data_IF_036042128105
#
_entry.id   IF_036042128105
#
_cell.length_a   1.000
_cell.length_b   1.000
_cell.length_c   1.000
_cell.angle_alpha   90.00
_cell.angle_beta   90.00
_cell.angle_gamma   90.00
#
_symmetry.space_group_name_H-M   'P 1'
#
loop_
_entity.id
_entity.type
_entity.pdbx_description
1 polymer ?
#
# COMPACT_ATOMS: atom_id res chain seq x y z
N UNK A 1 18.37 -27.70 9.77
CA UNK A 1 19.43 -27.05 10.31
C UNK A 1 18.96 -25.72 10.96
N UNK A 2 18.75 -24.84 12.19
CA UNK A 2 17.92 -23.66 12.06
C UNK A 2 18.53 -22.73 11.36
N UNK A 3 18.53 -22.37 10.40
CA UNK A 3 18.95 -21.13 9.62
C UNK A 3 18.29 -19.92 9.42
N UNK A 4 17.43 -19.55 10.24
CA UNK A 4 16.53 -18.75 10.13
C UNK A 4 16.76 -17.18 10.80
N UNK A 5 18.29 -17.56 11.30
CA UNK A 5 18.98 -16.25 11.89
C UNK A 5 20.41 -16.18 11.11
N UNK A 6 20.67 -17.17 9.95
CA UNK A 6 21.89 -16.69 9.54
C UNK A 6 21.66 -16.12 8.27
N UNK A 7 22.50 -15.03 8.28
CA UNK A 7 22.42 -14.15 6.86
C UNK A 7 23.86 -14.37 6.28
N UNK A 8 23.23 -13.87 5.19
CA UNK A 8 24.45 -14.30 3.68
C UNK A 8 24.47 -13.00 2.84
N UNK A 9 25.83 -12.61 1.71
CA UNK A 9 25.75 -12.03 0.76
C UNK A 9 24.82 -12.52 0.11
N UNK A 10 24.80 -11.69 -1.25
CA UNK A 10 24.03 -12.43 -2.57
C UNK A 10 24.74 -13.72 -3.22
N UNK A 11 25.93 -13.55 -2.90
CA UNK A 11 27.16 -14.45 -3.22
C UNK A 11 26.78 -15.77 -2.08
N UNK A 12 26.33 -15.72 -1.20
CA UNK A 12 25.82 -16.96 -0.02
C UNK A 12 27.37 -16.87 0.49
N UNK A 13 28.06 -16.17 0.96
CA UNK A 13 28.89 -15.78 1.99
C UNK A 13 28.51 -15.43 3.20
N UNK A 14 28.88 -16.29 4.55
CA UNK A 14 28.47 -16.03 5.95
C UNK A 14 28.67 -14.43 5.89
N UNK A 15 27.41 -13.82 5.95
CA UNK A 15 27.69 -12.34 7.03
C UNK A 15 26.95 -12.05 8.13
N UNK A 16 26.35 -12.42 8.59
CA UNK A 16 26.13 -12.73 10.56
C UNK A 16 25.44 -13.80 10.32
N UNK A 17 25.93 -14.46 11.73
CA UNK A 17 25.79 -15.35 13.06
C UNK A 17 25.21 -15.10 14.15
N UNK A 18 24.42 -15.18 14.38
CA UNK A 18 23.95 -14.63 15.93
C UNK A 18 25.08 -15.88 17.30
N UNK A 19 24.99 -17.13 16.97
CA UNK A 19 25.54 -17.92 17.32
C UNK A 19 27.26 -17.98 17.35
N UNK A 20 27.76 -17.26 16.48
CA UNK A 20 29.16 -17.23 16.72
C UNK A 20 29.79 -16.04 17.42
N UNK A 21 31.01 -16.39 18.09
CA UNK A 21 31.62 -15.30 18.69
C UNK A 21 32.24 -14.68 18.16
N UNK A 22 32.74 -14.89 16.80
CA UNK A 22 33.11 -13.66 16.17
C UNK A 22 31.93 -12.24 15.43
N UNK A 23 31.23 -12.36 16.12
CA UNK A 23 29.86 -11.04 15.55
C UNK A 23 29.53 -10.54 17.15
N UNK A 24 29.34 -9.27 17.05
CA UNK A 24 28.74 -8.57 18.09
C UNK A 24 27.27 -8.49 18.06
N UNK A 25 26.31 -8.50 19.23
CA UNK A 25 25.02 -8.64 18.50
C UNK A 25 24.12 -7.76 19.64
N UNK A 26 22.97 -7.05 19.27
CA UNK A 26 22.20 -7.04 20.16
C UNK A 26 20.47 -7.98 19.79
N UNK A 27 20.28 -8.56 21.50
CA UNK A 27 19.06 -8.87 20.98
C UNK A 27 18.16 -8.27 21.86
N UNK A 28 16.79 -8.01 21.40
CA UNK A 28 15.60 -7.74 21.88
C UNK A 28 14.54 -9.06 22.29
N UNK A 29 14.35 -9.21 23.65
CA UNK A 29 13.88 -10.39 24.29
C UNK A 29 12.55 -9.86 24.78
N UNK A 30 11.63 -10.41 23.95
CA UNK A 30 9.97 -9.97 24.62
C UNK A 30 10.10 -11.23 25.10
N UNK A 31 8.81 -11.53 26.25
CA UNK A 31 8.09 -12.30 27.27
C UNK A 31 6.97 -13.31 26.25
N UNK A 32 6.97 -14.12 26.70
CA UNK A 32 5.80 -15.50 25.96
C UNK A 32 4.36 -14.22 25.75
N UNK A 33 4.10 -13.72 26.91
CA UNK A 33 2.90 -12.72 27.38
C UNK A 33 2.78 -11.53 26.28
N UNK A 34 4.27 -10.71 26.17
CA UNK A 34 4.46 -10.22 25.49
C UNK A 34 4.15 -10.21 24.00
N UNK A 35 5.13 -11.26 23.39
CA UNK A 35 4.85 -12.19 22.16
C UNK A 35 3.01 -12.33 21.92
N UNK A 36 2.28 -12.93 22.55
CA UNK A 36 0.92 -13.06 22.61
C UNK A 36 -0.04 -11.77 22.30
N UNK A 37 0.43 -10.71 23.06
CA UNK A 37 -0.22 -9.90 23.60
C UNK A 37 -0.32 -8.89 22.22
N UNK A 38 0.97 -8.57 21.60
CA UNK A 38 1.25 -8.32 20.28
C UNK A 38 0.64 -8.67 18.89
N UNK A 39 0.77 -9.87 19.19
CA UNK A 39 -0.01 -10.75 17.94
C UNK A 39 -1.32 -10.57 17.78
N UNK A 40 -1.99 -10.75 19.18
CA UNK A 40 -3.28 -10.51 19.30
C UNK A 40 -3.90 -9.07 19.23
N UNK A 41 -3.57 -8.12 19.23
CA UNK A 41 -3.43 -6.76 19.05
C UNK A 41 -3.53 -6.53 17.55
N UNK A 42 -2.53 -7.21 16.67
CA UNK A 42 -2.57 -7.03 15.60
C UNK A 42 -3.48 -7.47 14.48
N UNK A 43 -4.19 -9.14 14.76
CA UNK A 43 -4.76 -9.60 14.43
C UNK A 43 -6.02 -8.73 14.84
N UNK A 44 -6.76 -8.40 15.53
CA UNK A 44 -7.88 -7.96 16.03
C UNK A 44 -8.06 -6.24 14.97
N UNK A 45 -6.88 -6.11 14.32
CA UNK A 45 -6.69 -4.70 13.83
C UNK A 45 -7.40 -5.58 12.21
N UNK A 46 -7.17 -6.07 11.70
CA UNK A 46 -7.09 -7.18 10.15
C UNK A 46 -8.91 -6.36 10.03
N UNK A 47 -9.97 -7.05 10.52
CA UNK A 47 -11.35 -7.01 10.38
C UNK A 47 -11.45 -5.01 10.52
N UNK A 48 -10.93 -4.18 11.55
CA UNK A 48 -11.43 -3.09 11.16
C UNK A 48 -10.87 -2.53 10.17
N UNK A 49 -9.34 -2.55 9.75
CA UNK A 49 -8.77 -1.69 8.89
C UNK A 49 -8.37 -2.42 6.95
N UNK A 50 -9.02 -3.72 7.31
CA UNK A 50 -8.82 -4.55 5.65
C UNK A 50 -10.58 -5.07 5.59
N UNK A 51 -11.11 -4.70 6.47
CA UNK A 51 -12.31 -5.50 6.51
C UNK A 51 -12.84 -6.32 6.40
N UNK A 52 -11.60 -7.96 6.47
CA UNK A 52 -11.71 -8.82 5.90
C UNK A 52 -11.10 -10.05 7.75
N UNK A 53 -11.86 -11.24 7.55
CA UNK A 53 -11.24 -11.69 8.58
C UNK A 53 -10.11 -11.97 9.32
N UNK A 54 -9.14 -11.80 10.01
CA UNK A 54 -7.63 -12.18 10.19
C UNK A 54 -7.72 -13.77 10.05
N UNK A 55 -6.29 -14.15 9.57
CA UNK A 55 -6.23 -15.75 9.17
C UNK A 55 -5.07 -16.41 8.88
N UNK A 56 -4.57 -17.42 8.82
CA UNK A 56 -3.11 -17.75 9.86
C UNK A 56 -1.86 -17.01 8.74
N UNK A 57 -1.95 -16.82 7.60
CA UNK A 57 -1.15 -16.05 6.92
C UNK A 57 -0.73 -14.61 7.83
N UNK A 58 -1.83 -13.85 7.94
CA UNK A 58 -1.68 -12.74 8.69
C UNK A 58 -1.21 -13.10 9.90
N UNK A 59 -1.13 -13.80 10.83
CA UNK A 59 -0.59 -14.57 12.05
C UNK A 59 1.10 -14.87 11.80
N UNK A 60 1.22 -15.56 10.70
CA UNK A 60 2.15 -16.24 10.28
C UNK A 60 3.69 -14.66 9.75
N UNK A 61 2.90 -13.83 8.91
CA UNK A 61 3.26 -12.38 9.19
C UNK A 61 3.95 -11.52 9.96
N UNK A 62 2.99 -11.43 11.13
CA UNK A 62 2.92 -10.57 12.58
C UNK A 62 4.45 -11.52 12.86
N UNK A 63 4.43 -12.92 13.21
CA UNK A 63 5.46 -13.92 13.95
C UNK A 63 7.02 -13.61 13.23
N UNK A 64 6.88 -13.61 11.90
CA UNK A 64 7.58 -13.26 11.10
C UNK A 64 8.48 -11.99 11.19
N UNK A 65 7.62 -10.66 11.46
CA UNK A 65 8.40 -9.65 11.63
C UNK A 65 8.65 -9.08 13.01
N UNK A 66 8.23 -9.65 14.07
CA UNK A 66 8.29 -9.79 15.79
C UNK A 66 9.98 -10.55 15.27
N UNK A 67 10.08 -11.27 14.82
CA UNK A 67 11.07 -12.42 15.02
C UNK A 67 12.35 -11.76 14.25
N UNK A 68 12.21 -10.83 13.11
CA UNK A 68 13.12 -10.15 12.91
C UNK A 68 13.35 -8.98 13.45
N UNK A 69 12.20 -8.08 14.16
CA UNK A 69 12.33 -6.94 14.99
C UNK A 69 13.39 -6.95 15.97
N UNK A 70 13.74 -8.68 16.60
CA UNK A 70 14.88 -8.67 17.92
C UNK A 70 15.84 -8.48 17.25
N UNK A 71 16.57 -8.95 16.12
CA UNK A 71 17.51 -8.96 15.99
C UNK A 71 18.72 -8.23 15.28
N UNK A 72 19.65 -7.41 15.95
CA UNK A 72 20.42 -6.94 15.42
C UNK A 72 21.98 -6.97 15.26
N UNK A 73 22.64 -6.68 14.11
CA UNK A 73 24.28 -7.44 13.94
C UNK A 73 25.43 -6.59 14.08
N UNK A 74 24.71 -5.13 15.19
CA UNK A 74 26.01 -4.45 15.97
C UNK A 74 25.88 -4.74 17.11
N UNK A 75 26.22 -4.32 18.64
CA UNK A 75 25.81 -3.80 19.81
C UNK A 75 25.82 -2.54 19.87
N UNK A 76 24.02 -2.40 20.94
CA UNK A 76 23.67 -0.96 21.20
C UNK A 76 24.06 -0.99 22.29
N UNK A 77 24.65 0.60 22.57
CA UNK A 77 24.23 1.06 23.55
C UNK A 77 22.92 1.64 24.29
N UNK A 78 22.61 1.65 25.55
CA UNK A 78 21.52 2.00 26.38
C UNK A 78 21.12 3.67 25.71
N UNK A 79 21.55 4.45 25.11
CA UNK A 79 21.44 5.46 24.09
C UNK A 79 20.83 5.61 22.76
N UNK A 80 21.58 4.08 22.27
CA UNK A 80 20.95 3.83 21.27
C UNK A 80 19.51 2.96 21.31
N UNK A 81 18.78 2.21 22.19
CA UNK A 81 17.92 1.46 22.82
C UNK A 81 16.74 2.84 23.41
N UNK A 82 17.25 3.29 23.89
CA UNK A 82 16.54 4.58 24.43
C UNK A 82 16.16 5.79 23.49
N UNK A 83 16.96 6.23 22.34
CA UNK A 83 17.69 7.38 21.54
C UNK A 83 15.91 7.75 20.51
N UNK A 84 16.32 8.83 19.71
CA UNK A 84 15.32 9.70 18.84
C UNK A 84 15.80 8.52 17.05
N UNK A 85 16.71 7.86 17.56
CA UNK A 85 17.25 6.92 15.87
C UNK A 85 16.58 6.03 15.65
N UNK A 86 16.38 5.56 14.40
CA UNK A 86 15.55 4.71 14.15
C UNK A 86 16.47 3.89 13.88
N UNK A 87 16.40 2.19 14.21
CA UNK A 87 17.35 1.35 14.30
C UNK A 87 16.83 0.29 12.93
N UNK A 88 17.87 0.00 11.71
CA UNK A 88 17.52 -1.15 11.22
C UNK A 88 17.93 -2.19 11.88
N UNK A 89 17.06 -3.71 11.85
CA UNK A 89 17.69 -5.03 12.27
C UNK A 89 18.20 -5.50 11.44
N UNK A 90 18.52 -6.93 11.57
CA UNK A 90 19.68 -7.86 10.21
C UNK A 90 18.92 -7.86 9.31
N UNK A 91 19.80 -7.37 8.59
CA UNK A 91 19.56 -7.30 6.74
C UNK A 91 19.54 -8.66 6.35
N UNK A 92 20.11 -8.47 4.49
CA UNK A 92 20.78 -9.40 3.83
C UNK A 92 20.50 -10.71 2.92
N UNK A 93 20.57 -11.97 3.19
CA UNK A 93 20.17 -13.13 2.34
C UNK A 93 19.99 -14.20 3.17
N UNK A 94 18.41 -15.06 3.57
CA UNK A 94 18.48 -16.32 4.20
C UNK A 94 18.46 -17.43 3.03
N UNK A 95 18.54 -18.64 3.44
CA UNK A 95 19.16 -19.58 2.86
C UNK A 95 17.72 -20.73 3.33
N UNK A 96 17.13 -21.01 2.32
CA UNK A 96 16.49 -21.74 2.54
C UNK A 96 16.76 -23.34 1.61
N UNK A 97 17.06 -23.89 3.45
CA UNK A 97 17.62 -25.66 2.92
C UNK A 97 16.67 -26.69 2.36
N UNK A 98 15.40 -26.16 1.96
CA UNK A 98 14.86 -27.01 1.39
C UNK A 98 14.86 -26.98 0.44
N UNK A 99 15.12 -25.80 -0.36
CA UNK A 99 14.80 -25.30 -1.96
C UNK A 99 15.48 -24.65 -2.00
N UNK A 100 17.39 -26.18 -2.52
CA UNK A 100 18.20 -26.43 -3.04
C UNK A 100 19.60 -25.22 -2.79
N UNK A 101 19.43 -24.44 -1.04
CA UNK A 101 19.83 -23.29 -0.76
C UNK A 101 19.57 -22.27 -1.64
N UNK A 102 18.43 -21.97 -2.05
CA UNK A 102 17.96 -20.70 -2.51
C UNK A 102 18.30 -19.67 -1.34
N UNK A 103 18.87 -18.44 -2.22
CA UNK A 103 19.07 -17.46 -1.20
C UNK A 103 18.28 -16.41 -1.61
N UNK A 104 17.37 -15.61 -0.74
CA UNK A 104 16.06 -15.12 -0.75
C UNK A 104 16.25 -13.82 0.08
N UNK A 105 16.09 -12.54 -0.42
CA UNK A 105 16.61 -10.94 -0.06
C UNK A 105 15.76 -11.40 1.59
N UNK A 106 16.06 -11.10 2.50
CA UNK A 106 15.38 -10.93 4.10
C UNK A 106 14.97 -9.85 3.84
N UNK A 107 13.43 -9.02 4.23
CA UNK A 107 12.70 -7.70 4.15
C UNK A 107 13.47 -7.27 5.94
N UNK A 108 13.87 -6.57 5.72
CA UNK A 108 14.38 -5.61 7.22
C UNK A 108 13.12 -5.46 7.68
N UNK A 109 13.47 -5.72 9.37
CA UNK A 109 12.77 -4.87 10.03
C UNK A 109 12.88 -3.43 10.79
N UNK A 110 12.44 -2.64 11.49
CA UNK A 110 13.13 -1.21 11.67
C UNK A 110 12.74 -1.35 13.21
N UNK A 111 13.08 -1.27 14.32
CA UNK A 111 13.02 -0.82 15.50
C UNK A 111 12.81 0.96 15.82
N UNK A 112 12.14 0.96 16.39
CA UNK A 112 11.98 2.42 16.57
C UNK A 112 11.75 2.53 18.43
N UNK A 113 12.94 3.07 18.98
CA UNK A 113 13.33 3.61 20.06
C UNK A 113 11.76 4.66 20.62
N UNK A 114 11.52 5.42 19.34
CA UNK A 114 10.57 6.40 20.50
C UNK A 114 9.14 5.72 20.38
N UNK A 115 9.03 4.23 19.77
CA UNK A 115 7.79 3.66 20.05
C UNK A 115 8.15 2.75 20.92
N UNK A 116 8.74 1.71 20.86
CA UNK A 116 8.88 0.25 21.52
C UNK A 116 10.04 0.76 22.85
N UNK A 117 9.98 -0.40 23.80
CA UNK A 117 10.27 -0.05 25.13
C UNK A 117 11.27 -1.03 25.51
N UNK A 118 12.54 -1.06 26.04
CA UNK A 118 12.84 -1.62 26.06
C UNK A 118 13.36 -1.54 27.73
N UNK A 119 13.64 -2.42 28.94
CA UNK A 119 14.29 -2.20 29.96
C UNK A 119 15.73 -2.32 29.95
N UNK A 120 16.53 -1.21 30.43
CA UNK A 120 17.70 -0.93 30.52
C UNK A 120 18.45 -0.95 31.45
N UNK A 121 18.24 -1.26 32.58
CA UNK A 121 18.33 -1.58 34.41
C UNK A 121 18.42 -3.19 34.47
N UNK A 122 18.05 -3.88 33.83
CA UNK A 122 18.24 -5.16 33.84
C UNK A 122 18.31 -6.25 32.60
N UNK A 123 19.46 -5.61 32.08
CA UNK A 123 19.90 -6.14 30.48
C UNK A 123 21.05 -6.92 30.53
N UNK A 124 21.00 -8.41 29.69
CA UNK A 124 22.33 -9.56 30.24
C UNK A 124 22.96 -9.05 29.56
N UNK A 125 24.27 -9.80 29.50
CA UNK A 125 25.94 -9.46 28.69
C UNK A 125 25.88 -11.24 28.67
N UNK A 126 25.90 -11.34 26.63
CA UNK A 126 26.15 -12.53 26.38
C UNK A 126 28.17 -12.29 25.81
N UNK A 127 28.61 -13.43 25.83
CA UNK A 127 30.01 -13.56 24.63
C UNK A 127 30.06 -12.35 24.04
N UNK A 128 29.20 -12.60 22.88
CA UNK A 128 28.89 -12.28 21.83
C UNK A 128 27.87 -11.02 21.54
N UNK A 129 27.66 -10.34 22.59
CA UNK A 129 26.20 -9.00 22.54
C UNK A 129 25.81 -9.06 24.02
N UNK A 130 24.65 -8.57 23.65
CA UNK A 130 23.90 -7.69 24.83
C UNK A 130 22.31 -7.71 24.54
N UNK A 131 21.74 -8.33 25.93
CA UNK A 131 20.19 -8.47 25.71
C UNK A 131 19.35 -7.86 26.24
N UNK A 132 18.44 -7.33 25.43
CA UNK A 132 17.90 -5.85 26.05
C UNK A 132 16.45 -6.37 26.54
N UNK A 133 15.83 -6.73 27.78
CA UNK A 133 14.52 -7.13 27.73
C UNK A 133 13.37 -6.35 26.87
N UNK A 134 12.26 -6.62 26.60
CA UNK A 134 10.94 -5.83 26.14
C UNK A 134 10.06 -5.50 27.00
N UNK A 135 9.89 -4.44 27.47
CA UNK A 135 8.82 -3.87 28.50
C UNK A 135 7.43 -3.25 27.30
N UNK A 136 7.30 -2.90 25.86
CA UNK A 136 6.64 -2.37 25.12
C UNK A 136 7.01 -2.65 23.92
N UNK A 137 6.02 -2.97 23.03
CA UNK A 137 6.35 -3.23 21.48
C UNK A 137 4.91 -3.21 20.95
N UNK A 138 4.59 -3.14 19.46
CA UNK A 138 3.73 -3.37 18.54
C UNK A 138 4.09 -3.76 17.27
N UNK A 139 3.69 -4.27 16.42
CA UNK A 139 3.35 -4.38 14.70
C UNK A 139 3.20 -3.33 14.27
N UNK A 140 4.19 -2.82 13.33
CA UNK A 140 4.29 -1.49 12.89
C UNK A 140 2.70 -1.54 11.90
N UNK A 141 2.04 -0.32 11.60
CA UNK A 141 1.11 -0.31 10.47
C UNK A 141 1.12 -0.69 9.22
N UNK A 142 2.41 -0.26 8.52
CA UNK A 142 2.87 -0.57 7.84
C UNK A 142 3.09 -2.47 7.51
N UNK A 143 3.34 -3.15 8.26
CA UNK A 143 3.52 -4.27 8.38
C UNK A 143 1.93 -5.00 8.75
N UNK A 144 1.32 -4.21 9.16
CA UNK A 144 -0.45 -4.77 9.35
C UNK A 144 -1.09 -4.75 7.76
N UNK A 145 -0.78 -3.35 7.51
CA UNK A 145 -1.23 -2.88 5.51
C UNK A 145 -0.57 -2.94 5.01
N UNK A 146 -0.84 -4.19 4.20
CA UNK A 146 0.31 -4.19 2.66
C UNK A 146 0.21 -2.96 1.90
N UNK A 147 -1.31 -2.95 1.41
CA UNK A 147 -1.53 -1.72 0.37
C UNK A 147 -3.47 -1.82 0.68
N UNK A 148 -4.19 -0.78 0.29
CA UNK A 148 -5.16 -0.47 0.43
C UNK A 148 -6.07 -0.22 -0.72
N UNK A 149 -6.40 -0.70 -1.76
CA UNK A 149 -6.72 -0.25 -3.30
C UNK A 149 -7.98 -0.35 -3.34
N UNK A 150 -8.86 0.50 -4.32
CA UNK A 150 -10.44 0.19 -4.51
C UNK A 150 -10.35 0.71 -6.07
N UNK A 151 -11.16 -0.12 -6.77
CA UNK A 151 -11.30 0.85 -8.51
C UNK A 151 -12.95 0.99 -8.26
N UNK A 152 -12.93 2.16 -9.24
CA UNK A 152 -14.42 2.60 -8.77
C UNK A 152 -15.58 2.19 -9.85
N UNK A 153 -15.31 1.12 -10.55
CA UNK A 153 -16.11 0.07 -11.02
C UNK A 153 -16.48 -0.92 -10.45
N UNK A 154 -15.52 -1.38 -9.19
CA UNK A 154 -15.75 -2.47 -8.35
C UNK A 154 -16.97 -1.89 -7.27
N UNK A 155 -16.57 -0.56 -6.90
CA UNK A 155 -17.55 -0.17 -5.81
C UNK A 155 -18.65 0.86 -6.64
N UNK A 156 -18.87 1.45 -7.74
CA UNK A 156 -19.81 1.52 -8.42
C UNK A 156 -21.08 0.54 -8.69
N UNK A 157 -20.43 -0.44 -9.05
CA UNK A 157 -21.35 -1.51 -9.42
C UNK A 157 -22.03 -2.71 -8.26
N UNK A 158 -21.14 -1.89 -7.57
CA UNK A 158 -21.31 -3.02 -6.30
C UNK A 158 -22.20 -1.86 -5.00
N UNK A 159 -22.61 -0.86 -5.31
CA UNK A 159 -23.11 -0.10 -4.35
C UNK A 159 -24.85 0.55 -5.00
N UNK A 160 -25.85 0.16 -3.92
CA UNK A 160 -26.93 0.79 -4.10
C UNK A 160 -27.39 2.36 -4.96
N UNK A 161 -28.17 2.79 -4.75
CA UNK A 161 -28.04 4.23 -5.30
C UNK A 161 -28.01 5.30 -4.27
N UNK A 162 -28.57 5.03 -3.29
CA UNK A 162 -28.56 5.88 -1.66
C UNK A 162 -27.09 6.09 -1.66
N UNK A 163 -25.95 4.78 -1.78
CA UNK A 163 -24.25 4.66 -1.51
C UNK A 163 -23.92 5.54 -2.60
N UNK A 164 -24.45 4.98 -3.35
CA UNK A 164 -24.00 6.25 -5.12
C UNK A 164 -24.10 8.18 -4.43
N UNK A 165 -24.98 8.50 -4.18
CA UNK A 165 -25.49 9.81 -3.33
C UNK A 165 -24.79 9.62 -2.15
N UNK A 166 -24.38 9.32 -1.57
CA UNK A 166 -23.69 9.32 0.01
C UNK A 166 -21.66 9.66 -0.56
N UNK A 167 -21.65 8.34 -0.80
CA UNK A 167 -20.24 8.57 -1.18
C UNK A 167 -19.63 9.16 -2.32
N UNK A 168 -20.48 9.09 -3.61
CA UNK A 168 -19.81 10.06 -4.52
C UNK A 168 -20.83 11.38 -4.48
N UNK A 169 -19.88 12.33 -4.34
CA UNK A 169 -20.76 13.59 -4.49
C UNK A 169 -20.04 14.73 -5.53
N UNK A 170 -20.96 14.24 -6.05
CA UNK A 170 -21.09 15.06 -7.94
C UNK A 170 -21.17 16.76 -7.57
N UNK A 171 -20.36 17.56 -8.36
CA UNK A 171 -20.30 19.01 -8.75
C UNK A 171 -20.36 19.30 -9.79
N UNK A 172 -21.44 20.10 -10.65
CA UNK A 172 -21.21 19.60 -12.13
C UNK A 172 -20.92 18.95 -13.12
N UNK A 173 -20.50 17.59 -12.78
CA UNK A 173 -20.84 15.98 -13.31
C UNK A 173 -21.64 15.35 -13.21
N UNK A 174 -22.25 15.30 -14.29
CA UNK A 174 -23.80 14.10 -14.19
C UNK A 174 -23.82 12.81 -15.14
N UNK A 175 -24.39 12.53 -15.39
CA UNK A 175 -24.84 10.87 -15.63
C UNK A 175 -23.44 10.16 -15.37
N UNK A 176 -23.54 9.78 -13.96
CA UNK A 176 -22.10 8.65 -13.96
C UNK A 176 -22.47 7.49 -14.25
N UNK A 177 -21.14 6.13 -15.18
CA UNK A 177 -21.70 5.04 -15.41
C UNK A 177 -20.64 4.31 -15.86
N UNK A 178 -20.50 3.08 -16.05
CA UNK A 178 -18.66 2.82 -16.16
C UNK A 178 -18.82 2.10 -17.74
N UNK A 179 -17.85 2.51 -18.12
CA UNK A 179 -17.18 2.10 -19.54
C UNK A 179 -16.45 0.88 -18.90
N UNK A 180 -16.82 -0.15 -19.60
CA UNK A 180 -16.54 -1.51 -19.76
C UNK A 180 -15.24 -1.43 -20.86
N UNK A 181 -14.13 -2.35 -20.26
CA UNK A 181 -12.88 -2.90 -21.33
C UNK A 181 -12.27 -1.75 -21.57
N UNK A 182 -12.09 -0.64 -20.93
CA UNK A 182 -11.39 0.79 -21.00
C UNK A 182 -9.79 0.18 -21.82
N UNK A 183 -9.87 -0.71 -21.35
CA UNK A 183 -8.13 -1.89 -22.00
C UNK A 183 -8.55 -3.19 -21.21
N UNK A 184 -8.10 -4.50 -22.09
CA UNK A 184 -8.39 -5.72 -21.94
C UNK A 184 -7.53 -6.13 -20.34
N UNK A 185 -8.31 -7.25 -20.16
CA UNK A 185 -7.73 -7.36 -18.83
C UNK A 185 -6.36 -8.66 -18.64
N UNK A 186 -6.33 -8.87 -17.37
CA UNK A 186 -4.91 -9.31 -17.02
C UNK A 186 -4.83 -10.22 -15.78
N UNK A 187 -5.07 -11.80 -16.24
CA UNK A 187 -5.08 -12.46 -14.70
C UNK A 187 -3.26 -12.70 -14.18
N UNK A 188 -2.96 -11.84 -13.06
CA UNK A 188 -2.08 -12.05 -12.21
C UNK A 188 -1.18 -13.40 -12.13
N UNK A 189 -2.34 -14.30 -11.77
CA UNK A 189 -1.31 -15.70 -11.43
C UNK A 189 -2.88 -16.54 -11.18
N UNK A 190 -2.18 -18.01 -11.09
CA UNK A 190 -3.59 -19.00 -10.72
C UNK A 190 -4.31 -18.92 -9.64
N UNK A 191 -3.37 -18.23 -8.40
CA UNK A 191 -4.04 -18.10 -7.05
C UNK A 191 -4.19 -16.36 -6.74
N UNK A 192 -4.12 -15.42 -7.69
CA UNK A 192 -4.44 -13.93 -7.87
C UNK A 192 -5.74 -13.79 -8.93
N UNK A 193 -6.43 -12.74 -8.70
CA UNK A 193 -7.45 -12.58 -9.20
C UNK A 193 -7.31 -11.88 -10.56
N UNK A 194 -8.22 -11.89 -11.81
CA UNK A 194 -8.46 -11.41 -13.02
C UNK A 194 -8.32 -10.05 -12.67
N UNK A 195 -7.67 -9.18 -13.30
CA UNK A 195 -7.57 -8.04 -13.25
C UNK A 195 -8.54 -7.37 -14.31
N UNK A 196 -9.52 -6.07 -14.28
CA UNK A 196 -10.93 -5.95 -15.60
C UNK A 196 -10.23 -4.36 -15.13
N UNK A 197 -10.20 -3.75 -16.44
CA UNK A 197 -9.85 -1.98 -16.81
C UNK A 197 -10.73 -1.48 -17.36
N UNK A 198 -11.80 -1.68 -16.22
CA UNK A 198 -13.12 -0.63 -16.52
C UNK A 198 -13.23 0.80 -15.79
N UNK A 199 -14.30 1.66 -16.71
CA UNK A 199 -13.59 2.98 -15.65
C UNK A 199 -14.94 3.68 -15.50
N UNK A 200 -14.51 4.12 -14.01
CA UNK A 200 -16.02 5.37 -13.95
C UNK A 200 -16.26 6.81 -14.66
N UNK A 201 -17.03 6.99 -15.47
CA UNK A 201 -17.07 8.10 -15.93
C UNK A 201 -18.53 8.97 -15.87
N UNK A 202 -17.97 10.23 -15.63
CA UNK A 202 -19.10 11.53 -15.62
C UNK A 202 -18.55 12.31 -16.97
N UNK A 203 -19.72 13.35 -17.34
CA UNK A 203 -19.93 14.17 -18.30
C UNK A 203 -19.95 15.92 -17.61
N UNK A 204 -20.12 16.83 -17.89
CA UNK A 204 -19.75 18.15 -17.06
C UNK A 204 -21.33 18.50 -17.47
N UNK A 205 -22.21 18.65 -16.76
CA UNK A 205 -23.37 19.46 -16.53
C UNK A 205 -23.68 20.72 -17.73
N UNK A 206 -24.86 20.92 -17.74
CA UNK A 206 -25.24 22.37 -19.13
C UNK A 206 -24.58 23.75 -18.17
N UNK A 207 -24.72 24.06 -17.37
CA UNK A 207 -24.01 24.96 -16.78
C UNK A 207 -22.58 24.88 -17.02
N UNK A 208 -21.82 24.60 -16.05
CA UNK A 208 -20.65 23.73 -16.34
C UNK A 208 -19.84 24.04 -17.93
N UNK A 209 -20.39 23.47 -18.73
CA UNK A 209 -20.13 23.91 -19.84
C UNK A 209 -20.26 25.22 -20.46
N UNK A 210 -21.63 25.87 -20.58
CA UNK A 210 -21.94 27.71 -20.77
C UNK A 210 -20.85 28.05 -20.18
N UNK A 211 -20.68 28.18 -18.79
CA UNK A 211 -20.10 29.24 -18.26
C UNK A 211 -18.39 28.78 -17.96
N UNK A 212 -18.37 27.69 -18.40
CA UNK A 212 -16.64 27.01 -17.78
C UNK A 212 -16.75 26.64 -15.95
N UNK A 213 -17.36 26.13 -15.30
CA UNK A 213 -17.42 26.23 -13.91
C UNK A 213 -16.50 25.20 -13.56
N UNK A 214 -15.95 24.98 -12.88
CA UNK A 214 -15.38 23.75 -12.48
C UNK A 214 -16.23 22.77 -12.06
N UNK A 215 -15.38 21.21 -12.82
CA UNK A 215 -16.24 19.84 -12.10
C UNK A 215 -15.54 19.14 -10.84
N UNK A 216 -16.12 18.68 -10.11
CA UNK A 216 -15.22 18.13 -8.98
C UNK A 216 -16.40 17.11 -8.57
N UNK A 217 -15.66 15.93 -8.23
CA UNK A 217 -16.44 14.73 -7.41
C UNK A 217 -15.34 14.43 -6.16
N UNK A 218 -16.32 14.80 -4.97
CA UNK A 218 -15.65 14.02 -3.44
C UNK A 218 -15.82 12.80 -3.33
N UNK A 219 -15.31 11.65 -2.87
CA UNK A 219 -15.63 10.65 -2.90
C UNK A 219 -14.73 10.33 -1.35
N UNK A 220 -15.57 9.27 -0.74
CA UNK A 220 -15.12 8.27 0.54
C UNK A 220 -14.03 7.49 0.54
N UNK A 221 -13.58 7.06 1.32
CA UNK A 221 -12.99 5.78 1.79
C UNK A 221 -13.42 4.30 1.48
N UNK A 222 -13.39 3.93 0.36
CA UNK A 222 -14.14 2.82 0.44
C UNK A 222 -13.14 1.33 -0.23
N UNK A 223 -13.52 0.17 0.77
CA UNK A 223 -13.37 -0.87 0.11
C UNK A 223 -14.18 -2.06 -0.47
N UNK A 224 -14.12 -2.46 -1.79
CA UNK A 224 -15.05 -3.50 -2.12
C UNK A 224 -14.65 -4.95 -1.50
N UNK A 225 -15.31 -5.67 -0.95
CA UNK A 225 -14.89 -7.09 -0.46
C UNK A 225 -15.66 -8.04 -1.26
N UNK A 226 -15.30 -8.80 -2.43
CA UNK A 226 -15.98 -9.40 -2.72
C UNK A 226 -16.32 -11.06 -1.81
N UNK A 227 -16.87 -11.75 -1.10
CA UNK A 227 -17.51 -12.69 -0.55
C UNK A 227 -17.39 -12.26 0.90
N UNK A 228 -17.73 -11.06 1.60
CA UNK A 228 -17.61 -10.27 2.77
C UNK A 228 -19.05 -11.24 3.83
N UNK A 229 -18.45 -11.90 4.65
CA UNK A 229 -19.29 -12.50 5.68
C UNK A 229 -20.57 -11.91 6.08
N UNK A 230 -20.42 -10.50 6.04
CA UNK A 230 -21.80 -9.58 6.71
C UNK A 230 -22.96 -9.15 5.61
N UNK A 231 -22.42 -9.82 4.71
CA UNK A 231 -23.31 -9.71 3.40
C UNK A 231 -23.39 -8.13 2.37
N UNK A 232 -22.83 -7.12 2.94
CA UNK A 232 -22.17 -5.68 2.28
C UNK A 232 -20.55 -5.94 1.60
N UNK A 233 -20.88 -5.81 0.51
CA UNK A 233 -19.97 -5.51 -0.41
C UNK A 233 -19.06 -4.50 -0.45
N UNK A 234 -19.51 -3.46 -0.33
CA UNK A 234 -19.13 -2.40 0.30
C UNK A 234 -18.84 -1.62 1.76
N UNK A 235 -17.51 -1.48 2.11
CA UNK A 235 -17.30 -1.02 3.17
C UNK A 235 -16.19 0.15 3.51
N UNK A 236 -17.12 1.32 4.61
CA UNK A 236 -16.04 2.43 4.82
C UNK A 236 -14.57 2.14 5.61
N UNK A 237 -13.64 2.58 4.53
CA UNK A 237 -12.51 2.14 4.99
C UNK A 237 -12.32 3.17 6.33
N UNK A 238 -11.39 2.32 7.24
CA UNK A 238 -10.75 2.67 9.18
C UNK A 238 -9.65 2.54 9.17
N UNK A 239 -9.07 3.89 8.60
CA UNK A 239 -7.23 3.68 8.38
C UNK A 239 -6.62 3.83 9.66
N UNK A 240 -5.76 3.82 10.34
CA UNK A 240 -4.62 4.19 11.27
C UNK A 240 -4.16 5.62 11.18
N UNK A 241 -4.08 6.47 12.43
CA UNK A 241 -3.19 7.72 11.87
C UNK A 241 -2.23 7.14 11.36
N UNK A 242 -0.98 8.34 10.68
CA UNK A 242 0.23 7.70 10.02
C UNK A 242 0.37 8.50 8.11
N UNK A 243 1.30 8.25 7.85
CA UNK A 243 1.79 8.61 6.67
C UNK A 243 1.49 7.52 5.74
N UNK A 244 1.13 7.49 4.36
CA UNK A 244 0.49 7.00 3.50
C UNK A 244 1.46 7.48 2.08
N UNK A 245 1.42 6.55 1.33
CA UNK A 245 1.51 7.21 -0.50
C UNK A 245 0.44 7.52 -1.07
N UNK A 246 -0.44 8.08 -1.22
CA UNK A 246 -1.57 8.19 -2.28
C UNK A 246 -1.14 8.18 -3.96
N UNK A 247 -1.98 6.96 -4.35
CA UNK A 247 -1.56 6.27 -5.89
C UNK A 247 -3.20 6.73 -6.22
N UNK A 248 -2.88 7.21 -7.67
CA UNK A 248 -4.35 6.92 -8.53
C UNK A 248 -4.33 6.72 -9.76
N UNK A 249 -5.26 5.95 -10.89
CA UNK A 249 -5.54 5.46 -11.60
C UNK A 249 -6.05 6.29 -12.51
N UNK A 250 -6.14 6.53 -14.08
CA UNK A 250 -6.84 6.97 -15.17
C UNK A 250 -7.28 6.51 -16.15
N UNK A 251 -7.82 6.56 -16.79
CA UNK A 251 -7.76 6.18 -18.11
C UNK A 251 -6.63 6.69 -18.65
N UNK A 252 -5.70 6.66 -19.82
CA UNK A 252 -4.66 7.16 -20.38
C UNK A 252 -4.86 7.87 -21.42
N UNK A 253 -4.19 8.87 -22.26
CA UNK A 253 -4.68 9.84 -23.07
C UNK A 253 -5.78 10.65 -22.99
N UNK A 254 -6.17 11.22 -21.89
CA UNK A 254 -7.44 12.23 -21.60
C UNK A 254 -7.04 13.66 -22.18
N UNK A 255 -7.51 14.06 -22.45
CA UNK A 255 -8.02 15.47 -22.94
C UNK A 255 -7.84 17.11 -21.89
N UNK A 256 -8.28 16.51 -20.79
CA UNK A 256 -8.00 17.84 -19.88
C UNK A 256 -7.03 17.72 -18.65
N UNK A 257 -7.16 18.72 -17.54
CA UNK A 257 -6.30 18.86 -16.23
C UNK A 257 -6.85 18.46 -15.06
N UNK A 258 -6.36 17.62 -14.36
CA UNK A 258 -7.56 17.41 -12.68
C UNK A 258 -6.08 17.69 -11.77
N UNK A 259 -7.22 18.53 -10.71
CA UNK A 259 -6.17 18.79 -9.66
C UNK A 259 -7.16 17.74 -8.57
N UNK A 260 -5.94 17.55 -7.44
CA UNK A 260 -6.35 16.05 -6.40
C UNK A 260 -6.36 16.66 -5.13
N UNK A 261 -7.38 16.54 -3.96
CA UNK A 261 -7.00 16.81 -2.98
C UNK A 261 -7.30 15.68 -2.37
N UNK A 262 -7.00 15.34 -0.98
CA UNK A 262 -7.07 14.39 0.27
C UNK A 262 -7.31 15.10 1.32
N UNK A 263 -8.62 14.49 2.04
CA UNK A 263 -9.23 15.05 2.98
C UNK A 263 -9.31 17.20 2.44
N UNK A 264 -9.04 17.93 3.50
CA UNK A 264 -8.57 19.47 3.23
C UNK A 264 -7.32 19.64 2.96
N UNK A 265 -5.93 18.69 1.81
CA UNK A 265 -5.15 19.34 1.50
C UNK A 265 -5.19 19.04 0.20
N UNK A 266 -4.61 20.18 -0.72
CA UNK A 266 -4.06 19.68 -1.88
C UNK A 266 -3.11 19.51 -2.43
N UNK A 267 -3.15 18.21 -3.03
CA UNK A 267 -1.45 17.44 -3.56
C UNK A 267 -0.82 17.71 -5.22
N UNK A 268 -2.10 17.75 -5.56
CA UNK A 268 -1.76 18.35 -7.36
C UNK A 268 -2.72 19.26 -7.94
N UNK A 269 -2.29 20.33 -8.40
CA UNK A 269 -2.90 21.05 -9.35
C UNK A 269 -2.73 21.40 -10.69
N UNK A 270 -4.09 21.20 -11.25
CA UNK A 270 -3.83 21.05 -13.01
C UNK A 270 -2.69 20.37 -13.68
N UNK A 271 -2.93 18.78 -12.65
CA UNK A 271 -2.28 17.36 -13.45
C UNK A 271 -2.54 17.60 -14.85
N UNK A 272 -1.84 17.45 -15.85
CA UNK A 272 -1.69 17.55 -17.26
C UNK A 272 -2.38 15.89 -17.66
N UNK A 273 -3.15 15.67 -18.26
CA UNK A 273 -3.78 14.29 -18.90
C UNK A 273 -3.55 13.56 -20.24
N UNK A 274 -2.69 14.77 -20.93
CA UNK A 274 -2.66 14.08 -22.49
C UNK A 274 -1.49 13.33 -22.66
N UNK A 275 -1.17 12.81 -21.95
CA UNK A 275 0.56 12.25 -22.13
C UNK A 275 -0.22 11.26 -22.62
N UNK A 276 0.60 10.14 -24.01
CA UNK A 276 0.18 9.35 -24.63
C UNK A 276 1.41 8.28 -24.18
N UNK A 277 0.74 6.67 -23.36
CA UNK A 277 1.97 6.33 -22.46
C UNK A 277 2.58 6.77 -21.25
N UNK A 278 1.66 7.47 -21.08
CA UNK A 278 1.89 8.45 -19.32
C UNK A 278 2.09 7.54 -17.77
N UNK A 279 2.33 8.21 -17.02
CA UNK A 279 2.84 7.76 -15.54
C UNK A 279 1.25 7.42 -15.00
N UNK A 280 0.29 7.59 -15.51
CA UNK A 280 -0.83 7.70 -15.26
C UNK A 280 -1.93 6.61 -15.63
N UNK A 281 -1.51 5.55 -16.60
CA UNK A 281 -2.25 4.72 -17.42
C UNK A 281 -3.07 3.66 -17.22
N UNK A 282 -4.63 3.75 -16.12
CA UNK A 282 -4.93 2.87 -14.90
C UNK A 282 -4.25 2.78 -14.03
N UNK A 283 -3.46 1.57 -13.55
CA UNK A 283 -2.47 1.20 -12.72
C UNK A 283 -1.43 1.03 -13.05
N UNK A 284 -0.77 1.35 -14.51
CA UNK A 284 0.18 1.72 -14.62
C UNK A 284 0.81 2.96 -14.39
N UNK A 285 2.20 2.81 -13.40
CA UNK A 285 2.50 4.46 -12.80
C UNK A 285 4.08 4.12 -13.02
N UNK A 286 4.81 4.84 -13.27
CA UNK A 286 6.28 4.86 -13.32
C UNK A 286 7.04 4.68 -12.12
N UNK A 287 8.06 4.31 -11.56
CA UNK A 287 9.04 4.46 -11.40
C UNK A 287 9.23 5.83 -10.28
N UNK A 288 8.42 5.53 -8.79
CA UNK A 288 8.78 6.89 -8.17
C UNK A 288 9.29 6.09 -6.69
N UNK A 289 9.95 6.63 -6.66
CA UNK A 289 11.28 5.99 -5.41
C UNK A 289 10.25 5.90 -4.12
N UNK A 290 10.15 4.59 -3.57
CA UNK A 290 9.22 4.43 -2.39
C UNK A 290 10.30 3.84 -1.16
N UNK A 291 10.60 4.48 -0.09
CA UNK A 291 11.73 4.58 0.92
C UNK A 291 11.42 3.04 1.24
N UNK A 292 12.19 2.26 1.00
CA UNK A 292 12.59 0.79 1.44
C UNK A 292 12.20 -0.37 0.02
N UNK A 293 12.03 0.00 -1.04
CA UNK A 293 11.83 -1.03 -1.52
C UNK A 293 12.32 -0.89 -3.47
N UNK A 294 13.83 -0.19 -2.89
CA UNK A 294 14.85 0.54 -4.01
C UNK A 294 14.37 1.07 -5.15
N UNK A 295 15.41 1.73 -6.33
CA UNK A 295 15.24 2.43 -7.39
C UNK A 295 14.04 2.40 -8.07
N UNK A 296 12.96 1.44 -8.15
CA UNK A 296 11.76 1.50 -9.10
C UNK A 296 11.04 0.35 -8.42
N UNK A 297 9.93 1.65 -8.20
CA UNK A 297 9.03 1.44 -6.75
C UNK A 297 7.81 1.13 -7.60
N UNK A 298 7.27 0.22 -8.67
CA UNK A 298 6.33 0.21 -8.83
C UNK A 298 5.70 -1.11 -8.13
N UNK A 299 4.73 -0.41 -7.27
CA UNK A 299 4.43 -1.04 -5.66
C UNK A 299 3.26 -2.82 -6.12
N UNK A 300 3.71 -3.80 -6.37
CA UNK A 300 2.67 -5.00 -6.86
C UNK A 300 1.86 -5.22 -5.82
N UNK A 301 1.06 -6.30 -5.87
CA UNK A 301 0.25 -7.31 -4.57
C UNK A 301 0.53 -7.70 -3.93
N UNK A 302 0.69 -7.65 -2.28
CA UNK A 302 1.21 -8.87 -1.51
C UNK A 302 1.24 -10.13 -2.00
N UNK A 303 2.32 -10.55 -1.87
CA UNK A 303 2.69 -11.94 -2.59
C UNK A 303 2.84 -12.20 -4.13
N UNK A 304 3.22 -11.41 -4.69
CA UNK A 304 3.11 -11.02 -6.13
C UNK A 304 4.73 -10.94 -6.55
N UNK A 305 4.95 -11.76 -6.99
CA UNK A 305 6.68 -11.41 -7.62
C UNK A 305 6.29 -11.45 -9.27
N UNK A 306 6.72 -10.24 -9.88
CA UNK A 306 6.31 -10.21 -11.46
C UNK A 306 7.63 -10.89 -12.07
N UNK A 307 8.74 -11.45 -11.37
CA UNK A 307 9.63 -12.07 -12.13
C UNK A 307 9.48 -13.35 -12.09
N UNK A 308 8.32 -13.81 -10.96
CA UNK A 308 8.09 -15.58 -11.09
C UNK A 308 7.30 -15.68 -12.23
N UNK A 309 6.12 -14.92 -13.16
CA UNK A 309 5.66 -15.28 -13.81
C UNK A 309 5.91 -14.28 -15.58
N UNK A 310 7.16 -13.61 -15.14
CA UNK A 310 7.66 -13.24 -16.76
C UNK A 310 7.85 -14.24 -17.78
N UNK A 311 8.29 -15.41 -17.37
CA UNK A 311 8.61 -16.66 -18.56
C UNK A 311 7.71 -16.90 -18.92
N UNK A 312 5.90 -17.21 -18.41
CA UNK A 312 4.82 -16.74 -18.72
C UNK A 312 4.10 -15.49 -19.69
N UNK A 313 4.20 -14.32 -18.95
CA UNK A 313 3.89 -13.20 -19.90
C UNK A 313 4.68 -11.55 -19.20
N UNK A 314 5.62 -11.15 -20.64
CA UNK A 314 6.31 -10.09 -20.13
C UNK A 314 5.68 -9.12 -19.59
N UNK A 315 4.48 -9.09 -19.88
CA UNK A 315 3.29 -8.45 -19.26
C UNK A 315 3.47 -8.00 -17.90
N UNK A 316 3.00 -9.43 -16.74
CA UNK A 316 2.96 -9.77 -15.63
C UNK A 316 3.87 -8.40 -14.56
N UNK A 317 4.72 -7.47 -15.47
CA UNK A 317 5.25 -6.29 -14.32
C UNK A 317 4.58 -5.04 -14.39
N UNK A 318 3.61 -5.69 -15.53
CA UNK A 318 2.25 -3.57 -16.18
C UNK A 318 1.29 -4.06 -15.68
N UNK A 319 0.27 -4.83 -14.51
CA UNK A 319 -0.54 -5.06 -14.18
C UNK A 319 -0.76 -5.01 -12.90
N UNK A 320 -2.05 -4.54 -12.13
CA UNK A 320 -2.34 -4.35 -10.64
C UNK A 320 -1.31 -3.68 -9.82
N UNK A 321 -0.57 -2.75 -10.04
CA UNK A 321 0.07 -2.03 -9.45
C UNK A 321 -0.23 -0.85 -8.56
N UNK A 322 0.71 0.09 -8.04
CA UNK A 322 -0.32 0.94 -7.18
C UNK A 322 -0.54 2.40 -8.23
N UNK A 323 -0.18 2.21 -9.31
CA UNK A 323 -0.76 3.21 -9.95
C UNK A 323 0.09 4.51 -9.89
N UNK A 324 -0.05 5.77 -10.37
CA UNK A 324 0.50 7.26 -10.36
C UNK A 324 1.19 7.37 -8.50
N UNK A 325 1.82 7.74 -8.14
CA UNK A 325 2.32 8.66 -7.11
C UNK A 325 1.69 10.48 -6.99
N UNK A 326 0.27 10.19 -6.57
CA UNK A 326 -0.54 11.88 -6.69
C UNK A 326 0.55 12.61 -5.27
N UNK A 327 0.66 12.20 -4.23
CA UNK A 327 1.72 12.74 -3.28
C UNK A 327 1.61 11.61 -1.80
N UNK A 328 2.35 12.24 -0.69
CA UNK A 328 2.20 11.36 0.34
C UNK A 328 1.39 12.54 1.12
N UNK A 329 0.51 11.50 1.92
CA UNK A 329 -0.82 11.90 2.66
C UNK A 329 -0.30 11.41 4.33
N UNK A 330 -1.03 12.55 5.06
CA UNK A 330 -1.19 12.37 6.47
C UNK A 330 -2.84 12.08 7.01
N UNK A 331 -2.74 11.34 7.81
CA UNK A 331 -4.24 10.57 8.25
C UNK A 331 -3.90 10.96 9.77
N UNK A 332 -4.20 12.04 10.06
CA UNK A 332 -4.20 12.76 11.45
C UNK A 332 -4.95 11.84 13.02
N UNK A 333 -5.78 11.24 12.55
CA UNK A 333 -6.75 9.89 13.24
C UNK A 333 -7.00 9.03 12.99
N UNK A 334 -7.19 7.64 13.25
CA UNK A 334 -7.70 6.66 13.12
C UNK A 334 -9.49 7.12 12.35
N UNK A 335 -9.47 6.58 11.00
CA UNK A 335 -11.12 6.88 10.42
C UNK A 335 -10.95 6.74 8.90
N UNK A 336 -11.68 7.48 8.46
CA UNK A 336 -12.07 7.29 6.98
C UNK A 336 -11.37 8.87 6.43
N UNK A 337 -11.26 8.50 5.22
CA UNK A 337 -10.51 10.16 4.49
C UNK A 337 -11.72 10.20 3.20
N UNK A 338 -11.23 11.12 2.65
CA UNK A 338 -12.09 11.52 1.26
C UNK A 338 -11.11 11.97 0.27
N UNK A 339 -11.11 12.18 -0.79
CA UNK A 339 -10.20 12.33 -1.80
C UNK A 339 -11.46 12.78 -2.64
N UNK A 340 -10.57 14.79 -3.12
CA UNK A 340 -11.69 15.30 -4.08
C UNK A 340 -11.01 15.16 -5.25
N UNK A 341 -11.48 14.81 -6.88
CA UNK A 341 -10.74 15.36 -8.35
C UNK A 341 -12.04 16.54 -9.05
N UNK A 342 -11.02 17.15 -8.76
CA UNK A 342 -11.59 18.63 -9.97
C UNK A 342 -11.10 18.55 -11.58
N UNK A 343 -11.90 19.14 -12.36
CA UNK A 343 -11.50 19.26 -13.51
C UNK A 343 -11.87 21.31 -14.01
N UNK A 344 -10.85 21.94 -13.90
CA UNK A 344 -10.88 23.41 -14.06
C UNK A 344 -10.87 23.29 -15.70
N UNK A 345 -11.04 22.44 -16.52
CA UNK A 345 -10.64 22.58 -18.18
C UNK A 345 -11.46 22.19 -19.04
N UNK A 346 -12.80 23.10 -18.61
CA UNK A 346 -13.88 22.93 -19.27
C UNK A 346 -13.80 22.86 -20.78
N UNK A 347 -12.61 23.58 -21.38
CA UNK A 347 -12.74 23.64 -23.06
C UNK A 347 -12.63 22.41 -23.51
N UNK A 348 -12.03 21.59 -22.98
CA UNK A 348 -11.83 20.29 -23.76
C UNK A 348 -12.54 19.18 -22.51
N UNK A 349 -12.68 19.41 -21.81
CA UNK A 349 -14.04 18.69 -21.13
C UNK A 349 -15.26 18.51 -21.89
N UNK A 350 -15.02 17.75 -22.74
CA UNK A 350 -16.65 16.94 -23.54
C UNK A 350 -16.47 17.58 -25.14
N UNK A 351 -17.34 16.69 -25.82
CA UNK A 351 -17.35 17.54 -27.47
C UNK A 351 -18.97 16.91 -27.51
N UNK A 352 -19.65 17.97 -28.05
CA UNK A 352 -21.24 17.64 -28.12
C UNK A 352 -21.81 16.71 -29.37
N UNK A 353 -20.13 16.27 -29.71
CA UNK A 353 -20.74 15.12 -31.41
C UNK A 353 -19.81 13.71 -30.63
N UNK A 354 -19.54 13.40 -29.43
CA UNK A 354 -18.69 12.43 -29.01
C UNK A 354 -20.07 11.47 -28.34
N UNK A 355 -19.81 10.49 -28.43
CA UNK A 355 -20.35 9.21 -27.61
C UNK A 355 -19.44 8.92 -26.94
N UNK A 356 -20.08 8.81 -25.63
CA UNK A 356 -19.41 8.32 -24.69
C UNK A 356 -18.96 6.48 -24.90
N UNK A 357 -17.96 6.48 -25.30
CA UNK A 357 -17.20 5.07 -25.54
C UNK A 357 -15.86 5.31 -24.63
N UNK A 358 -14.97 4.31 -25.29
CA UNK A 358 -13.58 3.90 -24.77
C UNK A 358 -12.71 5.14 -25.60
N UNK A 359 -13.14 5.31 -26.46
CA UNK A 359 -12.64 6.46 -27.51
C UNK A 359 -12.51 7.72 -27.16
N UNK A 360 -13.55 8.45 -26.60
CA UNK A 360 -13.89 9.54 -26.17
C UNK A 360 -12.97 9.80 -24.82
N UNK A 361 -12.02 10.74 -25.21
CA UNK A 361 -11.12 11.19 -24.51
C UNK A 361 -11.42 12.51 -23.59
N UNK A 362 -12.64 12.90 -23.85
CA UNK A 362 -13.12 14.55 -23.48
C UNK A 362 -14.33 13.90 -22.82
N UNK A 363 -13.54 13.20 -21.36
CA UNK A 363 -15.22 12.93 -20.14
C UNK A 363 -13.96 12.44 -19.17
N UNK A 364 -14.72 12.67 -17.95
CA UNK A 364 -13.93 11.54 -16.31
C UNK A 364 -13.82 10.26 -16.92
N UNK A 365 -12.61 10.65 -16.49
CA UNK A 365 -12.19 8.26 -16.61
C UNK A 365 -11.29 8.06 -15.70
N UNK A 366 -11.59 7.85 -14.41
CA UNK A 366 -11.34 7.15 -13.05
C UNK A 366 -11.32 5.92 -13.07
N UNK A 367 -9.95 4.95 -12.76
CA UNK A 367 -10.07 3.77 -12.74
C UNK A 367 -9.88 3.21 -10.90
N UNK A 368 -8.69 3.79 -10.39
CA UNK A 368 -8.89 3.13 -8.98
C UNK A 368 -8.05 4.60 -7.80
N UNK A 369 -8.09 4.10 -6.54
CA UNK A 369 -7.14 4.57 -5.57
C UNK A 369 -6.49 3.43 -4.92
N UNK A 370 -5.07 3.75 -4.70
CA UNK A 370 -4.04 2.89 -3.23
C UNK A 370 -3.41 4.16 -2.64
N UNK A 371 -3.49 3.39 -1.12
CA UNK A 371 -2.66 3.77 -0.14
C UNK A 371 -1.83 2.81 0.17
N UNK A 372 -0.71 2.92 0.19
CA UNK A 372 0.02 2.14 0.80
C UNK A 372 1.10 2.73 1.75
N UNK A 373 1.28 2.43 2.94
CA UNK A 373 1.59 3.03 4.53
C UNK A 373 3.11 3.05 3.62
N UNK A 374 4.11 4.08 4.36
CA UNK A 374 5.21 4.36 4.49
C UNK A 374 5.64 3.42 5.25
N UNK A 375 7.02 3.49 5.22
CA UNK A 375 8.13 2.94 6.41
C UNK A 375 8.02 3.67 7.91
N UNK A 376 7.39 5.26 7.74
CA UNK A 376 7.28 5.86 9.15
C UNK A 376 6.24 6.00 10.03
N UNK A 377 4.75 4.65 9.06
CA UNK A 377 3.17 4.53 9.25
C UNK A 377 3.82 3.16 10.58
N UNK A 378 4.17 3.42 12.09
CA UNK A 378 4.01 2.65 12.99
C UNK A 378 2.93 2.76 13.66
#
# INVERSE_FOLDING_TARGET
ENTLMDRYTEEGQEMWNMRSETYNNTVFVPSNDLIKAVIDTALAKVPRWLGRKANAADRSKYENWLLRACFIDRELSEADVCGTKDIDCVGGFTRDTDNNNKLSEAEVAMWRPTVQKVRTDNKMKANNGTLYFIDWMKVPNNVIIYRLKSRFYELWNNSTAEQHDKYFRWTHWIDPMIINDAQGSFTLSETLPTMYYHVLTAIPDKEARRDSLPCSVTYDGLLYLPNNPRGQQIVECCIPAGEYYLRMGFKHSLEYSLSIQFNDTMLIEDMVMYAQGSNYHFDRGSVSVVDNYGESSIGYPEGYNWHDWSSLSEKAQAYDTDGFQVGVVHVKEEGNFTITITSNDMSRLYDYNAQRNTSNVKQLMMYHWCLRPTKNNY
#
